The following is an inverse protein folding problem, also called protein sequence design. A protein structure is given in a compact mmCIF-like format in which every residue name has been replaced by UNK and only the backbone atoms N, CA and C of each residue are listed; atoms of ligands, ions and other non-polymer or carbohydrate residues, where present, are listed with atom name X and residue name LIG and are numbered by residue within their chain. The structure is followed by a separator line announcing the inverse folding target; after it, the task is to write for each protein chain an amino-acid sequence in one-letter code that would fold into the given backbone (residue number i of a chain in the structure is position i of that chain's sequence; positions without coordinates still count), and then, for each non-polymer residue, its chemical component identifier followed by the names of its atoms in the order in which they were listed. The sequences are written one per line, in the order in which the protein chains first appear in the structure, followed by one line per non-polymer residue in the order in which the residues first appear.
data_IF_318071448497
#
_entry.id   IF_318071448497
#
_cell.length_a   1.000
_cell.length_b   1.000
_cell.length_c   1.000
_cell.angle_alpha   90.00
_cell.angle_beta   90.00
_cell.angle_gamma   90.00
#
_symmetry.space_group_name_H-M   'P 1'
#
loop_
_entity.id
_entity.type
_entity.pdbx_description
1 polymer ?
#
# COMPACT_ATOMS: atom_id res chain seq x y z
N UNK A 1 9.55 -11.89 -6.40
CA UNK A 1 9.83 -11.28 -5.04
C UNK A 1 8.07 -11.35 -5.38
N UNK A 2 8.14 -11.98 -4.12
CA UNK A 2 6.36 -12.18 -3.91
C UNK A 2 5.54 -10.94 -3.21
N UNK A 3 5.06 -10.07 -3.40
CA UNK A 3 3.81 -9.34 -2.77
C UNK A 3 2.72 -9.77 -1.92
N UNK A 4 2.82 -9.35 -0.95
CA UNK A 4 1.70 -9.55 0.36
C UNK A 4 1.00 -7.99 0.50
N UNK A 5 -0.62 -8.35 1.02
CA UNK A 5 -1.35 -7.24 1.78
C UNK A 5 -0.63 -6.87 2.67
N UNK A 6 -0.45 -5.50 3.13
CA UNK A 6 -0.07 -5.43 4.41
C UNK A 6 -1.10 -5.39 5.62
N UNK A 7 -2.60 -5.29 5.02
CA UNK A 7 -3.59 -4.34 5.54
C UNK A 7 -4.37 -6.22 6.72
N UNK A 8 -4.01 -5.89 7.87
CA UNK A 8 -4.57 -7.14 9.10
C UNK A 8 -5.74 -7.69 8.19
N UNK A 9 -5.65 -9.15 8.37
CA UNK A 9 -6.39 -10.05 7.73
C UNK A 9 -6.74 -10.18 6.50
N UNK A 10 -5.87 -9.36 5.47
CA UNK A 10 -6.14 -10.00 3.92
C UNK A 10 -4.53 -10.70 4.10
N UNK A 11 -5.26 -11.99 3.19
CA UNK A 11 -4.12 -13.44 2.59
C UNK A 11 -4.01 -13.28 1.33
N UNK A 12 -4.21 -11.73 0.96
CA UNK A 12 -3.89 -11.65 -0.85
C UNK A 12 -2.32 -11.72 -0.96
N UNK A 13 -2.01 -12.60 -2.05
CA UNK A 13 -0.34 -12.45 -2.06
C UNK A 13 -0.30 -12.40 -4.01
N UNK A 14 0.88 -12.21 -4.42
CA UNK A 14 0.90 -12.00 -6.06
C UNK A 14 1.20 -13.45 -6.68
N UNK A 15 1.74 -14.29 -5.76
CA UNK A 15 1.83 -15.89 -6.22
C UNK A 15 1.65 -17.28 -5.16
N UNK A 16 1.21 -18.42 -5.58
CA UNK A 16 0.65 -19.25 -5.14
C UNK A 16 1.18 -19.88 -4.55
N UNK A 17 0.89 -20.88 -3.62
CA UNK A 17 1.90 -22.03 -3.23
C UNK A 17 2.52 -22.60 -3.73
N UNK A 18 2.85 -22.55 -4.62
CA UNK A 18 4.01 -23.24 -5.46
C UNK A 18 4.76 -22.20 -5.95
N UNK A 19 4.91 -20.89 -5.85
CA UNK A 19 5.79 -19.32 -6.36
C UNK A 19 5.45 -18.91 -7.69
N UNK A 20 4.01 -19.33 -8.14
CA UNK A 20 3.77 -18.87 -10.01
C UNK A 20 2.62 -17.90 -9.80
N UNK A 21 2.80 -17.17 -10.39
CA UNK A 21 2.47 -15.62 -10.61
C UNK A 21 0.90 -15.51 -10.54
N UNK A 22 0.10 -15.83 -9.81
CA UNK A 22 -1.37 -15.66 -10.05
C UNK A 22 -2.10 -15.37 -11.19
N UNK A 23 -2.55 -15.52 -12.08
CA UNK A 23 -2.95 -15.21 -13.85
C UNK A 23 -4.55 -14.37 -13.26
N UNK A 24 -4.59 -13.51 -13.51
CA UNK A 24 -5.67 -12.74 -13.12
C UNK A 24 -5.51 -11.95 -11.28
N UNK A 25 -4.91 -12.60 -10.77
CA UNK A 25 -4.71 -12.26 -9.75
C UNK A 25 -5.12 -10.43 -8.99
N UNK A 26 -4.94 -10.19 -7.97
CA UNK A 26 -5.68 -8.80 -7.71
C UNK A 26 -3.95 -7.95 -7.80
N UNK A 27 -4.12 -6.36 -8.01
CA UNK A 27 -3.01 -5.84 -8.29
C UNK A 27 -2.40 -5.37 -6.90
N UNK A 28 -1.31 -4.92 -6.55
CA UNK A 28 -0.81 -4.13 -5.57
C UNK A 28 0.14 -3.14 -5.76
N UNK A 29 -0.44 -2.25 -4.30
CA UNK A 29 -0.36 -0.86 -4.65
C UNK A 29 0.58 -0.60 -3.24
N UNK A 30 1.77 0.30 -3.81
CA UNK A 30 2.30 1.01 -2.55
C UNK A 30 1.80 2.49 -1.73
N UNK A 31 2.01 2.81 -0.63
CA UNK A 31 1.77 3.71 -0.38
C UNK A 31 2.36 5.27 -0.66
N UNK A 32 1.57 6.11 -0.88
CA UNK A 32 1.57 7.33 -1.85
C UNK A 32 2.79 7.91 -1.10
N UNK A 33 3.93 8.46 -2.19
CA UNK A 33 5.12 9.47 -1.94
C UNK A 33 4.27 10.71 -1.37
N UNK A 34 4.79 11.53 -0.06
CA UNK A 34 4.79 12.33 0.21
C UNK A 34 5.79 13.92 -0.56
N UNK A 35 5.38 14.31 -1.66
CA UNK A 35 5.98 15.27 -2.68
C UNK A 35 5.88 16.64 -2.09
N UNK A 36 6.77 16.81 -1.58
CA UNK A 36 7.22 18.30 -1.67
C UNK A 36 7.37 19.40 -2.03
N UNK A 37 8.01 19.14 -3.18
CA UNK A 37 8.80 19.66 -4.30
C UNK A 37 7.72 20.15 -5.16
N UNK A 38 6.57 19.76 -5.27
CA UNK A 38 5.50 20.21 -6.56
C UNK A 38 4.40 21.10 -6.22
N UNK A 39 5.12 22.33 -5.03
CA UNK A 39 4.11 23.07 -4.86
C UNK A 39 3.35 22.75 -3.13
N UNK A 40 2.83 23.63 -2.67
CA UNK A 40 2.14 23.71 -1.00
C UNK A 40 0.85 22.83 -1.51
N UNK A 41 0.11 23.35 -2.73
CA UNK A 41 -1.11 22.37 -2.21
C UNK A 41 -0.95 20.65 -2.64
N UNK A 42 0.12 20.78 -3.30
CA UNK A 42 0.29 18.85 -4.02
C UNK A 42 0.95 18.48 -2.98
N UNK A 43 2.02 19.12 -2.26
CA UNK A 43 2.32 18.38 -0.72
C UNK A 43 1.24 18.15 0.14
N UNK A 44 0.62 19.11 0.37
CA UNK A 44 -0.51 18.97 1.25
C UNK A 44 -1.75 17.75 1.16
N UNK A 45 -1.96 17.98 -0.39
CA UNK A 45 -2.60 16.77 -0.73
C UNK A 45 -2.54 14.96 -0.38
N UNK A 46 -0.82 14.80 -1.04
CA UNK A 46 0.08 13.85 -1.14
C UNK A 46 0.01 13.55 0.51
N UNK A 47 0.41 14.53 1.18
CA UNK A 47 0.75 14.16 2.83
C UNK A 47 -0.47 13.57 2.94
N UNK A 48 -1.67 14.05 2.98
CA UNK A 48 -3.23 13.89 3.56
C UNK A 48 -3.60 11.98 3.28
N UNK A 49 -3.02 11.84 1.63
CA UNK A 49 -3.29 10.94 1.13
C UNK A 49 -2.30 9.82 1.61
N UNK A 50 -1.03 9.77 2.54
CA UNK A 50 -0.50 8.84 2.90
C UNK A 50 -0.50 8.71 4.49
N UNK A 51 -0.86 9.60 5.30
CA UNK A 51 -1.40 9.55 6.55
C UNK A 51 -2.86 8.87 6.56
N UNK A 52 -4.05 9.20 5.43
CA UNK A 52 -5.26 8.00 5.48
C UNK A 52 -5.01 6.71 5.29
N UNK A 53 -4.46 6.61 4.16
CA UNK A 53 -3.95 4.85 4.11
C UNK A 53 -2.69 4.27 5.20
N UNK A 54 -2.40 4.75 5.68
CA UNK A 54 -1.25 4.34 7.20
C UNK A 54 -2.15 4.11 8.15
N UNK A 55 -3.64 4.85 8.95
CA UNK A 55 -4.29 5.21 9.32
C UNK A 55 -5.11 4.05 9.28
N UNK A 56 -5.95 3.62 7.85
CA UNK A 56 -6.65 2.53 7.23
C UNK A 56 -6.10 1.33 7.40
N UNK A 57 -4.52 1.17 7.03
CA UNK A 57 -3.86 -0.66 7.31
C UNK A 57 -3.81 -0.96 9.09
N UNK A 58 -4.02 0.23 10.27
CA UNK A 58 -4.20 -0.26 11.31
C UNK A 58 -2.94 -0.81 11.98
N UNK A 59 -1.75 -0.96 11.30
CA UNK A 59 -0.50 -1.83 11.68
C UNK A 59 0.50 -0.62 12.29
N UNK A 60 0.61 -0.84 13.72
CA UNK A 60 1.70 -0.57 14.66
C UNK A 60 3.07 -0.40 14.05
N UNK A 61 3.78 -1.34 13.24
CA UNK A 61 4.74 -0.66 13.20
C UNK A 61 4.91 0.11 11.25
N UNK A 62 3.84 0.71 10.65
CA UNK A 62 3.92 1.11 9.55
C UNK A 62 3.57 2.77 10.14
N UNK A 63 4.05 3.57 9.94
CA UNK A 63 4.38 5.15 10.38
C UNK A 63 4.38 5.70 9.07
N UNK A 64 3.37 7.18 9.42
CA UNK A 64 4.12 7.99 8.31
C UNK A 64 5.32 8.34 7.88
N UNK A 65 6.43 8.39 8.82
CA UNK A 65 7.99 8.40 8.06
C UNK A 65 8.73 7.05 7.92
N UNK A 66 7.63 6.08 8.52
CA UNK A 66 8.45 4.66 8.39
C UNK A 66 7.42 3.00 7.30
N UNK A 67 7.71 3.19 6.69
CA UNK A 67 7.15 2.68 5.64
C UNK A 67 7.69 1.76 4.58
N UNK A 68 8.33 0.65 4.85
CA UNK A 68 8.77 -0.14 3.83
C UNK A 68 8.34 0.14 2.79
N UNK A 69 9.20 -0.53 1.39
CA UNK A 69 9.35 -0.81 0.16
C UNK A 69 8.44 -2.06 -0.08
N UNK A 70 8.38 -2.58 0.95
CA UNK A 70 8.02 -4.20 0.20
C UNK A 70 6.59 -4.22 1.14
N UNK A 71 5.95 -2.61 1.61
CA UNK A 71 4.51 -2.89 2.39
C UNK A 71 3.56 -2.57 0.98
N UNK A 72 2.89 -3.35 0.78
CA UNK A 72 1.95 -3.07 -0.36
C UNK A 72 0.31 -2.98 0.29
N UNK A 73 -0.32 -2.41 -0.22
CA UNK A 73 -2.13 -2.58 -0.43
C UNK A 73 -2.50 -3.32 -1.75
N UNK A 74 -3.67 -4.37 -1.66
CA UNK A 74 -3.99 -4.95 -2.60
C UNK A 74 -5.45 -3.92 -3.19
N UNK A 75 -5.48 -4.23 -4.83
CA UNK A 75 -6.90 -3.71 -5.71
C UNK A 75 -7.81 -3.92 -4.51
N UNK A 76 -8.33 -4.56 -3.77
CA UNK A 76 -9.73 -5.43 -3.05
C UNK A 76 -10.04 -4.26 -2.13
N UNK A 77 -9.14 -3.37 -1.72
CA UNK A 77 -9.30 -2.34 -0.16
C UNK A 77 -9.64 -1.02 -1.14
N UNK A 78 -9.86 -0.56 -2.10
CA UNK A 78 -10.61 0.49 -3.12
C UNK A 78 -11.39 -0.21 -3.44
N UNK A 79 -12.52 1.26 -4.00
CA UNK A 79 -13.44 0.93 -4.50
C UNK A 79 -13.00 1.65 -6.06
N UNK A 80 -13.86 0.77 -7.09
CA UNK A 80 -13.99 0.81 -8.38
C UNK A 80 -14.34 1.57 -9.03
#
# INVERSE_FOLDING_TARGET
MVNSCCVINCNNRSQDRYGKRILNGVRFFSFPAWKQHLGTQISELTKRRRMAWVSAVRRKDITFDNISRHMFVCSRHFLS
#
